data_IF_561233216497
#
_entry.id   IF_561233216497
#
_cell.length_a   1.000
_cell.length_b   1.000
_cell.length_c   1.000
_cell.angle_alpha   90.00
_cell.angle_beta   90.00
_cell.angle_gamma   90.00
#
_symmetry.space_group_name_H-M   'P 1'
#
loop_
_entity.id
_entity.type
_entity.pdbx_description
1 polymer ?
#
# COMPACT_ATOMS: atom_id res chain seq x y z
N UNK A 1 -7.64 -16.86 -52.81
CA UNK A 1 -8.50 -18.02 -51.47
C UNK A 1 -7.35 -17.82 -50.44
N UNK A 2 -7.88 -16.79 -49.40
CA UNK A 2 -6.57 -16.56 -48.33
C UNK A 2 -7.46 -17.61 -46.78
N UNK A 3 -6.33 -18.09 -46.88
CA UNK A 3 -6.60 -19.50 -45.63
C UNK A 3 -5.98 -18.30 -44.13
N UNK A 4 -7.28 -18.39 -43.52
CA UNK A 4 -6.98 -18.01 -41.88
C UNK A 4 -6.87 -19.05 -41.01
N UNK A 5 -5.48 -19.12 -40.91
CA UNK A 5 -5.17 -20.07 -39.66
C UNK A 5 -5.67 -19.44 -38.28
N UNK A 6 -6.77 -19.80 -37.52
CA UNK A 6 -6.93 -19.55 -36.46
C UNK A 6 -5.81 -19.48 -35.18
N UNK A 7 -5.05 -18.34 -34.96
CA UNK A 7 -3.84 -18.51 -33.53
C UNK A 7 -4.73 -19.13 -32.35
N UNK A 8 -4.89 -20.31 -31.96
CA UNK A 8 -5.07 -20.70 -30.60
C UNK A 8 -4.23 -19.66 -29.88
N UNK A 9 -4.71 -18.41 -29.34
CA UNK A 9 -4.75 -18.00 -28.05
C UNK A 9 -4.49 -18.61 -26.90
N UNK A 10 -4.15 -19.66 -26.37
CA UNK A 10 -4.17 -20.67 -24.88
C UNK A 10 -4.17 -19.76 -23.66
N UNK A 11 -5.06 -19.45 -23.50
CA UNK A 11 -5.29 -18.45 -22.20
C UNK A 11 -5.01 -19.61 -21.09
N UNK A 12 -3.55 -19.42 -20.31
CA UNK A 12 -3.21 -19.89 -19.65
C UNK A 12 -4.10 -19.11 -18.26
N UNK A 13 -5.09 -19.78 -17.79
CA UNK A 13 -6.00 -19.21 -16.49
C UNK A 13 -4.66 -18.97 -15.61
N UNK A 14 -4.98 -17.88 -14.83
CA UNK A 14 -4.10 -17.10 -13.81
C UNK A 14 -4.40 -18.39 -12.51
N UNK A 15 -3.12 -19.03 -12.48
CA UNK A 15 -3.38 -20.00 -11.00
C UNK A 15 -3.32 -19.14 -9.85
N UNK A 16 -4.43 -19.32 -9.09
CA UNK A 16 -4.08 -18.23 -7.84
C UNK A 16 -3.39 -19.00 -6.61
N UNK A 17 -2.52 -18.36 -6.34
CA UNK A 17 -1.33 -18.65 -5.70
C UNK A 17 -1.26 -19.05 -3.95
N UNK A 18 -2.61 -17.99 -4.04
CA UNK A 18 -3.13 -18.74 -2.37
C UNK A 18 -4.08 -19.22 -1.97
N UNK A 19 -4.07 -20.17 -3.02
CA UNK A 19 -5.73 -21.46 -2.19
C UNK A 19 -4.09 -22.77 -2.40
N UNK A 20 -4.84 -23.97 -1.95
CA UNK A 20 -4.11 -25.46 -2.05
C UNK A 20 -4.57 -25.84 -3.56
N UNK A 21 -4.38 -27.05 -3.97
CA UNK A 21 -4.75 -27.81 -4.88
C UNK A 21 -6.58 -28.44 -4.90
N UNK A 22 -6.57 -28.41 -3.60
CA UNK A 22 -8.04 -28.45 -3.31
C UNK A 22 -9.23 -27.05 -3.11
N UNK A 23 -8.80 -25.70 -3.41
CA UNK A 23 -9.28 -24.69 -3.55
C UNK A 23 -9.10 -24.05 -2.26
N UNK A 24 -8.57 -24.71 -1.03
CA UNK A 24 -9.09 -23.82 0.25
C UNK A 24 -7.77 -22.98 0.21
N UNK A 25 -8.06 -22.17 1.24
CA UNK A 25 -7.16 -20.73 1.28
C UNK A 25 -5.42 -21.31 2.14
N UNK A 26 -4.27 -20.58 1.48
CA UNK A 26 -3.30 -21.02 1.63
C UNK A 26 -2.42 -19.98 1.75
N UNK A 27 -1.31 -19.71 2.46
CA UNK A 27 -0.24 -18.93 2.76
C UNK A 27 0.79 -19.64 1.95
N UNK A 28 1.59 -18.76 0.90
CA UNK A 28 2.15 -18.93 -0.58
C UNK A 28 3.57 -19.85 0.52
N UNK A 29 4.07 -20.95 0.18
CA UNK A 29 5.62 -20.77 0.29
C UNK A 29 6.50 -20.22 -0.32
N UNK A 30 7.48 -19.69 0.47
CA UNK A 30 8.38 -18.62 0.18
C UNK A 30 9.77 -18.96 0.40
N UNK A 31 10.24 -20.31 1.15
CA UNK A 31 11.09 -20.53 1.56
C UNK A 31 12.51 -20.65 0.45
N UNK A 32 12.21 -20.96 -0.68
CA UNK A 32 12.59 -21.60 -1.68
C UNK A 32 13.30 -20.11 -2.27
N UNK A 33 12.44 -18.78 -1.98
CA UNK A 33 12.87 -17.56 -2.86
C UNK A 33 14.22 -16.90 -2.32
N UNK A 34 14.27 -15.79 -3.07
CA UNK A 34 15.47 -15.32 -3.27
C UNK A 34 14.87 -13.93 -2.11
N UNK A 35 15.50 -13.28 -1.26
CA UNK A 35 15.15 -12.17 -0.63
C UNK A 35 15.64 -10.93 -1.82
N UNK A 36 14.87 -9.65 -1.94
CA UNK A 36 14.61 -8.86 -2.81
C UNK A 36 14.31 -7.35 -1.83
N UNK A 37 15.12 -6.32 -2.11
CA UNK A 37 14.60 -4.82 -1.63
C UNK A 37 12.81 -4.61 -2.76
N UNK A 38 12.39 -4.28 -1.99
CA UNK A 38 10.81 -3.85 -2.64
C UNK A 38 10.78 -2.28 -1.82
N UNK A 39 10.05 -1.71 -2.87
CA UNK A 39 9.26 -0.53 -2.82
C UNK A 39 7.99 -0.31 -3.05
N UNK A 40 7.16 -0.23 -1.86
CA UNK A 40 5.44 0.22 -1.98
C UNK A 40 5.72 1.99 -2.07
N UNK A 41 4.14 2.25 -3.16
CA UNK A 41 4.07 3.66 -2.93
C UNK A 41 2.84 3.66 -2.96
N UNK A 42 1.84 4.92 -2.31
CA UNK A 42 0.85 4.83 -2.01
C UNK A 42 0.51 6.81 -1.79
N UNK A 43 -0.87 6.96 -2.87
CA UNK A 43 -1.00 8.31 -2.30
C UNK A 43 -2.64 8.48 -1.86
N UNK A 44 -3.00 9.53 -1.06
CA UNK A 44 -4.34 10.02 -0.92
C UNK A 44 -4.33 11.02 -1.05
N UNK A 45 -5.65 11.55 -1.59
CA UNK A 45 -6.06 12.82 -1.65
C UNK A 45 -7.28 13.01 -0.77
N UNK A 46 -7.27 13.75 0.28
CA UNK A 46 -8.40 14.27 1.01
C UNK A 46 -8.95 15.37 0.75
N UNK A 47 -10.04 15.16 0.00
CA UNK A 47 -10.79 17.01 0.05
C UNK A 47 -11.64 17.86 1.14
N UNK A 48 -10.58 18.43 1.81
CA UNK A 48 -11.19 19.35 3.05
C UNK A 48 -11.55 20.67 3.38
N UNK A 49 -11.64 20.90 2.09
CA UNK A 49 -12.62 22.59 1.18
C UNK A 49 -11.54 23.37 1.94
N UNK A 50 -11.65 24.95 1.87
CA UNK A 50 -11.09 26.29 2.28
C UNK A 50 -11.36 26.57 3.64
N UNK A 51 -12.32 25.96 4.87
CA UNK A 51 -12.42 26.25 5.68
C UNK A 51 -11.26 25.31 6.65
N UNK A 52 -10.92 24.23 6.10
CA UNK A 52 -9.99 23.42 7.06
C UNK A 52 -8.74 24.23 6.79
N UNK A 53 -8.44 24.07 5.59
CA UNK A 53 -7.21 24.63 5.15
C UNK A 53 -6.76 25.78 5.45
N UNK A 54 -8.10 26.86 5.58
CA UNK A 54 -7.60 28.01 6.46
C UNK A 54 -6.57 27.83 8.09
N UNK A 55 -7.08 26.83 8.48
CA UNK A 55 -6.58 26.71 9.72
C UNK A 55 -5.49 26.02 9.91
N UNK A 56 -4.77 26.15 8.76
CA UNK A 56 -3.55 25.04 8.71
C UNK A 56 -2.29 26.22 9.20
N UNK A 57 -1.22 26.66 9.93
CA UNK A 57 -0.30 27.16 10.13
C UNK A 57 1.13 26.29 10.48
N UNK A 58 1.91 26.88 9.99
CA UNK A 58 3.41 25.94 10.06
C UNK A 58 3.11 24.94 9.39
N UNK A 59 2.49 24.38 8.98
CA UNK A 59 2.15 23.35 8.61
C UNK A 59 1.43 22.14 8.88
N UNK A 60 0.81 22.61 9.95
CA UNK A 60 0.38 22.08 10.74
C UNK A 60 -1.45 22.53 11.25
N UNK A 61 -2.12 21.53 11.59
CA UNK A 61 -3.57 21.93 12.32
C UNK A 61 -3.57 21.36 13.50
N UNK A 62 -3.39 22.37 14.86
CA UNK A 62 -3.31 22.42 15.68
C UNK A 62 -4.73 22.26 16.49
N UNK A 63 -5.37 21.21 17.27
CA UNK A 63 -6.82 21.37 17.87
C UNK A 63 -6.43 20.82 19.10
N UNK A 64 -7.66 21.03 20.00
CA UNK A 64 -7.16 20.96 21.82
C UNK A 64 -7.01 19.32 21.75
N UNK A 65 -6.87 18.12 20.57
CA UNK A 65 -6.68 16.83 21.15
C UNK A 65 -5.11 16.49 20.72
N UNK A 66 -4.42 18.26 19.90
CA UNK A 66 -2.62 17.66 19.67
C UNK A 66 -2.96 17.98 17.88
N UNK A 67 -1.91 17.75 17.24
CA UNK A 67 -1.77 18.05 16.19
C UNK A 67 -1.88 17.27 14.99
N UNK A 68 -2.59 17.27 13.98
CA UNK A 68 -3.30 16.60 12.86
C UNK A 68 -2.44 15.94 12.13
N UNK A 69 -1.26 16.60 11.52
CA UNK A 69 -0.66 16.19 10.55
C UNK A 69 0.59 15.48 11.28
N UNK A 70 1.12 15.37 12.39
CA UNK A 70 1.95 14.61 12.70
C UNK A 70 1.09 13.61 13.49
N UNK A 71 -0.15 13.57 14.22
CA UNK A 71 -0.86 11.71 14.65
C UNK A 71 -1.28 11.37 13.60
N UNK A 72 -1.53 12.11 11.90
CA UNK A 72 -1.45 11.61 10.81
C UNK A 72 -0.44 10.36 10.14
N UNK A 73 0.94 11.02 10.26
CA UNK A 73 1.67 10.62 9.96
C UNK A 73 2.40 9.51 10.63
N UNK A 74 1.93 9.48 12.03
CA UNK A 74 2.18 8.22 13.20
C UNK A 74 1.30 7.23 12.65
N UNK A 75 -0.02 7.23 12.44
CA UNK A 75 -0.86 6.43 11.90
C UNK A 75 -0.25 5.64 10.91
N UNK A 76 -0.19 6.44 9.55
CA UNK A 76 0.95 5.95 8.43
C UNK A 76 1.49 4.67 8.92
N UNK A 77 2.57 5.00 9.65
CA UNK A 77 3.58 4.19 10.11
C UNK A 77 3.25 3.00 10.66
N UNK A 78 1.95 3.47 11.79
CA UNK A 78 1.55 2.21 12.17
C UNK A 78 0.95 1.28 11.47
N UNK A 79 -0.09 1.46 10.58
CA UNK A 79 -0.67 1.22 9.99
C UNK A 79 0.01 0.37 8.14
N UNK A 80 1.65 0.75 7.97
CA UNK A 80 2.23 -0.06 7.14
C UNK A 80 3.23 -1.53 8.27
N UNK A 81 3.21 -0.92 9.63
CA UNK A 81 3.78 -2.21 10.03
C UNK A 81 2.49 -3.00 10.52
N UNK A 82 0.98 -2.75 10.47
CA UNK A 82 0.29 -3.73 10.73
C UNK A 82 -0.23 -4.42 9.63
N UNK A 83 0.39 -4.42 8.95
CA UNK A 83 -0.04 -4.76 7.36
C UNK A 83 0.15 -6.23 7.37
N UNK A 84 0.62 -7.09 8.05
CA UNK A 84 0.83 -8.59 8.03
C UNK A 84 -0.54 -9.20 8.47
N UNK A 85 -0.69 -8.14 9.59
CA UNK A 85 -2.24 -8.19 10.66
C UNK A 85 -3.60 -8.13 9.97
N UNK A 86 -3.48 -7.51 9.14
CA UNK A 86 -4.68 -6.88 8.57
C UNK A 86 -5.00 -7.91 7.05
N UNK A 87 -4.05 -8.51 6.67
CA UNK A 87 -4.23 -9.07 5.32
C UNK A 87 -4.08 -10.83 5.70
N UNK A 88 -4.91 -11.24 5.54
CA UNK A 88 -4.96 -12.92 6.42
C UNK A 88 -4.08 -14.07 6.03
N UNK A 89 -3.61 -13.72 4.84
CA UNK A 89 -2.49 -14.59 3.95
C UNK A 89 -1.06 -14.22 3.60
N UNK A 90 -1.15 -12.82 4.30
CA UNK A 90 0.52 -12.34 4.32
C UNK A 90 1.01 -12.47 5.24
N UNK A 91 2.79 -12.99 4.93
CA UNK A 91 3.97 -13.25 5.72
C UNK A 91 4.21 -12.27 6.31
N UNK A 92 4.41 -12.19 7.63
CA UNK A 92 5.32 -11.38 8.51
C UNK A 92 6.48 -10.32 7.53
N UNK A 93 6.30 -9.07 7.61
CA UNK A 93 6.72 -8.03 7.05
C UNK A 93 8.11 -7.55 7.94
N UNK A 94 9.00 -7.14 7.56
CA UNK A 94 10.53 -6.87 7.99
C UNK A 94 10.45 -5.34 7.81
N UNK A 95 9.56 -4.52 7.93
CA UNK A 95 9.97 -3.30 7.60
C UNK A 95 10.68 -2.14 8.13
N UNK A 96 12.04 -1.61 6.79
CA UNK A 96 13.29 -0.97 6.90
C UNK A 96 12.92 0.34 7.24
N UNK A 97 11.83 0.92 6.12
CA UNK A 97 11.74 2.20 6.72
C UNK A 97 10.28 2.42 5.85
N UNK A 98 9.89 3.67 6.18
CA UNK A 98 8.34 3.99 6.05
C UNK A 98 8.13 5.55 5.97
N UNK A 99 7.50 6.03 4.97
CA UNK A 99 7.67 7.53 4.67
C UNK A 99 6.34 7.76 4.88
N UNK A 100 5.83 8.94 5.46
CA UNK A 100 4.39 9.76 5.30
C UNK A 100 4.72 11.23 5.01
N UNK A 101 4.47 11.84 3.47
CA UNK A 101 4.49 13.37 3.40
C UNK A 101 2.90 13.62 3.20
N UNK A 102 2.67 14.81 4.10
CA UNK A 102 1.78 15.50 3.57
C UNK A 102 1.83 17.02 3.19
N UNK A 103 1.19 17.01 1.71
CA UNK A 103 1.19 18.31 0.89
C UNK A 103 0.04 19.53 1.42
N UNK A 104 -0.21 20.36 1.28
CA UNK A 104 -1.59 20.94 1.04
C UNK A 104 -1.75 21.80 -0.57
N UNK A 105 -2.82 21.01 -1.19
CA UNK A 105 -2.75 21.80 -2.80
C UNK A 105 -4.33 22.42 -2.71
N UNK A 106 -4.11 23.06 -2.92
CA UNK A 106 -5.56 23.89 -2.64
C UNK A 106 -6.04 23.89 -1.47
N UNK A 107 -7.54 22.94 -2.06
CA UNK A 107 -8.62 23.13 -0.77
C UNK A 107 -8.71 21.31 -0.60
N UNK A 108 -7.17 20.64 -0.92
CA UNK A 108 -7.16 19.39 -0.65
C UNK A 108 -5.40 18.98 0.00
N UNK A 109 -5.53 18.09 0.59
CA UNK A 109 -4.62 17.47 1.61
C UNK A 109 -4.08 16.07 0.90
N UNK A 110 -2.86 16.20 -0.03
CA UNK A 110 -2.17 15.24 -0.55
C UNK A 110 -1.31 14.18 0.32
N UNK A 111 -1.67 12.88 0.50
CA UNK A 111 -0.37 12.04 1.04
C UNK A 111 0.13 11.08 0.40
N UNK A 112 1.02 11.56 0.55
CA UNK A 112 1.94 10.59 0.16
C UNK A 112 3.03 9.25 0.86
N UNK A 113 2.97 8.05 0.65
CA UNK A 113 3.43 7.14 1.51
C UNK A 113 4.53 6.26 0.82
N UNK A 114 5.61 5.95 1.25
CA UNK A 114 6.33 4.77 0.68
C UNK A 114 6.84 3.73 1.75
N UNK A 115 7.14 2.83 1.61
CA UNK A 115 7.51 1.64 2.50
C UNK A 115 8.57 1.03 1.93
N UNK A 116 9.20 0.32 2.60
CA UNK A 116 10.62 -0.40 1.90
C UNK A 116 10.88 -1.85 2.90
N UNK A 117 10.88 -2.39 2.23
CA UNK A 117 11.65 -3.94 2.67
C UNK A 117 12.48 -4.66 2.04
N UNK A 118 12.73 -5.23 2.87
CA UNK A 118 14.31 -6.86 2.36
C UNK A 118 13.77 -8.02 2.21
N UNK A 119 12.73 -8.49 1.54
CA UNK A 119 11.77 -10.28 2.36
C UNK A 119 11.91 -10.79 0.49
N UNK A 120 11.02 -12.12 1.09
CA UNK A 120 10.49 -13.11 -0.24
C UNK A 120 9.59 -13.08 -0.53
N UNK A 121 8.75 -11.98 -0.16
CA UNK A 121 7.18 -11.60 -0.24
C UNK A 121 6.86 -10.38 -0.02
#
# INVERSE_FOLDING_TARGET
MISFYPIKLRIMKPKLTHTTDSGNPSMMDVSGKVATRRVARAQAIVNVGPEIVAMIKDQEIMTKKGPVFQTAIIAGVMGAKHTPSLIPLCHPIGLEDCQVEINVVGDKIVIGTSAIITSKT
#
